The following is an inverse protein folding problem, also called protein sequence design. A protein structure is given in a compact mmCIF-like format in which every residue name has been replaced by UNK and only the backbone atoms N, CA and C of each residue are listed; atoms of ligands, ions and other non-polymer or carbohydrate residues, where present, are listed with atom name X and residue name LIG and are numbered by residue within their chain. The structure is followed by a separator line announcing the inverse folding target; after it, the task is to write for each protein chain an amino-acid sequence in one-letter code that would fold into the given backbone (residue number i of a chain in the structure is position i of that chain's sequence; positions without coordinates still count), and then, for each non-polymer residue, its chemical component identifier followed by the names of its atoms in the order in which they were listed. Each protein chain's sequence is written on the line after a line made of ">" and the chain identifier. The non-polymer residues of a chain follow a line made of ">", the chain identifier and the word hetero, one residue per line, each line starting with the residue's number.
data_IF_406315312927
#
_entry.id   IF_406315312927
#
_cell.length_a   1.000
_cell.length_b   1.000
_cell.length_c   1.000
_cell.angle_alpha   90.00
_cell.angle_beta   90.00
_cell.angle_gamma   90.00
#
_symmetry.space_group_name_H-M   'P 1'
#
loop_
_entity.id
_entity.type
_entity.pdbx_description
1 polymer ?
#
# COMPACT_ATOMS: atom_id res chain seq x y z
N UNK A 1 -3.40 -25.48 -0.79
CA UNK A 1 -2.34 -24.92 -1.60
C UNK A 1 -2.41 -23.96 -2.67
N UNK A 2 -3.14 -24.37 -3.58
CA UNK A 2 -3.42 -23.10 -4.78
C UNK A 2 -4.62 -22.11 -4.33
N UNK A 3 -5.65 -22.45 -4.00
CA UNK A 3 -6.36 -20.99 -3.49
C UNK A 3 -6.03 -20.31 -2.59
N UNK A 4 -5.13 -20.82 -1.68
CA UNK A 4 -4.58 -20.01 -0.48
C UNK A 4 -3.22 -19.19 -1.21
N UNK A 5 -2.76 -19.59 -1.94
CA UNK A 5 -1.66 -18.54 -3.18
C UNK A 5 -2.26 -17.72 -4.22
N UNK A 6 -3.43 -18.32 -4.83
CA UNK A 6 -4.13 -17.03 -5.68
C UNK A 6 -4.65 -15.80 -4.49
N UNK A 7 -5.16 -16.06 -3.55
CA UNK A 7 -5.43 -15.52 -2.88
C UNK A 7 -5.04 -14.32 -2.06
N UNK A 8 -3.85 -14.99 -1.55
CA UNK A 8 -2.92 -14.35 -0.84
C UNK A 8 -2.21 -13.29 -1.83
N UNK A 9 -2.07 -14.25 -3.09
CA UNK A 9 -1.16 -13.10 -4.19
C UNK A 9 -2.01 -11.71 -4.27
N UNK A 10 -3.48 -12.23 -3.98
CA UNK A 10 -4.20 -11.15 -4.77
C UNK A 10 -4.48 -10.06 -3.80
N UNK A 11 -4.90 -10.33 -2.26
CA UNK A 11 -4.88 -9.70 -1.17
C UNK A 11 -3.97 -8.85 -0.75
N UNK A 12 -2.92 -9.02 -1.22
CA UNK A 12 -0.88 -8.39 -0.88
C UNK A 12 -0.35 -8.05 -2.11
N UNK A 13 -0.53 -7.99 -3.00
CA UNK A 13 -1.07 -7.63 -4.85
C UNK A 13 -1.71 -5.86 -4.63
N UNK A 14 -2.91 -6.24 -4.36
CA UNK A 14 -3.54 -4.99 -3.97
C UNK A 14 -3.04 -4.29 -2.72
N UNK A 15 -3.32 -4.99 -1.59
CA UNK A 15 -2.70 -4.02 -0.17
C UNK A 15 -1.66 -3.18 -0.74
N UNK A 16 -0.48 -3.85 -1.39
CA UNK A 16 0.39 -3.06 -1.89
C UNK A 16 0.19 -1.93 -2.65
N UNK A 17 -0.31 -2.02 -3.53
CA UNK A 17 -1.06 -1.14 -4.68
C UNK A 17 -1.12 0.53 -3.68
N UNK A 18 -0.14 1.19 -4.14
CA UNK A 18 -0.72 2.84 -3.60
C UNK A 18 0.07 3.01 -2.34
N UNK A 19 0.63 1.86 -1.40
CA UNK A 19 1.80 2.55 -0.18
C UNK A 19 3.01 3.28 -0.52
N UNK A 20 3.39 3.59 0.99
CA UNK A 20 4.56 4.77 1.13
C UNK A 20 5.96 3.11 0.59
N UNK A 21 5.94 1.69 0.91
CA UNK A 21 7.09 0.83 0.89
C UNK A 21 7.00 1.16 -1.32
N UNK A 22 6.45 1.41 -2.18
CA UNK A 22 5.67 1.55 -3.28
C UNK A 22 7.19 2.41 -3.75
N UNK A 23 6.51 3.82 -3.22
CA UNK A 23 7.19 5.07 -3.46
C UNK A 23 8.65 4.95 -3.12
N UNK A 24 9.02 4.24 -2.00
CA UNK A 24 10.30 3.99 -1.74
C UNK A 24 11.08 3.02 -2.34
N UNK A 25 10.34 2.02 -3.25
CA UNK A 25 11.05 1.49 -4.49
C UNK A 25 10.95 1.79 -5.32
N UNK A 26 10.39 3.05 -5.74
CA UNK A 26 10.27 3.42 -7.19
C UNK A 26 11.90 4.46 -6.42
N UNK A 27 11.76 5.26 -5.36
CA UNK A 27 12.86 6.43 -5.33
C UNK A 27 14.25 5.41 -5.19
N UNK A 28 14.36 4.20 -4.71
CA UNK A 28 15.64 3.55 -4.77
C UNK A 28 16.00 2.77 -6.37
N UNK A 29 14.70 2.60 -7.25
CA UNK A 29 15.00 2.16 -8.54
C UNK A 29 15.47 3.26 -9.40
N UNK A 30 15.14 4.91 -8.84
CA UNK A 30 15.87 6.06 -9.48
C UNK A 30 17.56 5.99 -9.38
N UNK A 31 17.78 6.25 -8.01
CA UNK A 31 19.39 5.55 -7.71
C UNK A 31 20.16 4.53 -7.68
N UNK A 32 19.72 3.48 -7.75
CA UNK A 32 20.12 2.16 -8.21
C UNK A 32 19.38 0.93 -9.15
N UNK A 33 20.44 0.10 -9.98
CA UNK A 33 20.07 -0.30 -10.90
C UNK A 33 18.48 -1.42 -10.12
N UNK A 34 17.22 -1.30 -10.88
CA UNK A 34 16.13 -1.95 -10.78
C UNK A 34 16.24 -3.06 -10.13
N UNK A 35 16.76 -4.12 -10.55
CA UNK A 35 17.37 -5.26 -10.21
C UNK A 35 17.57 -5.69 -9.01
N UNK A 36 18.54 -4.93 -8.59
CA UNK A 36 19.18 -5.21 -7.54
C UNK A 36 17.56 -4.56 -6.64
N UNK A 37 17.41 -3.47 -6.43
CA UNK A 37 16.25 -3.10 -5.95
C UNK A 37 15.76 -3.85 -5.58
N UNK A 38 14.90 -4.17 -7.03
CA UNK A 38 13.68 -5.72 -6.71
C UNK A 38 14.18 -6.88 -6.06
N UNK A 39 15.58 -7.37 -6.19
CA UNK A 39 16.38 -8.37 -5.66
C UNK A 39 16.26 -8.16 -3.67
N UNK A 40 16.71 -7.13 -3.68
CA UNK A 40 16.65 -6.33 -1.91
C UNK A 40 15.35 -6.54 -1.77
N UNK A 41 14.36 -6.17 -2.64
CA UNK A 41 12.87 -6.21 -2.06
C UNK A 41 12.53 -7.22 -1.90
N UNK A 42 12.70 -8.58 -2.94
CA UNK A 42 12.21 -9.80 -2.86
C UNK A 42 12.67 -10.61 -1.61
N UNK A 43 14.38 -10.07 -1.49
CA UNK A 43 14.77 -11.08 0.17
C UNK A 43 14.07 -10.34 1.18
N UNK A 44 13.95 -9.20 1.50
CA UNK A 44 13.46 -8.23 2.95
C UNK A 44 11.88 -8.96 2.87
N UNK A 45 11.01 -8.79 1.43
CA UNK A 45 9.50 -9.58 1.87
C UNK A 45 9.82 -10.85 2.05
N UNK A 46 10.72 -11.76 1.39
CA UNK A 46 10.29 -12.94 1.64
C UNK A 46 10.97 -13.50 3.36
N UNK A 47 11.66 -12.98 4.00
CA UNK A 47 11.47 -12.86 5.47
C UNK A 47 10.71 -11.97 6.44
N UNK A 48 10.02 -10.95 6.05
CA UNK A 48 8.51 -11.16 6.71
C UNK A 48 7.80 -11.18 6.16
N UNK A 49 7.49 -12.56 5.65
CA UNK A 49 6.21 -13.39 5.22
C UNK A 49 6.99 -14.08 5.49
N UNK A 50 8.00 -14.92 5.40
CA UNK A 50 8.24 -16.15 6.01
C UNK A 50 7.79 -15.71 7.45
N UNK A 51 7.85 -14.86 8.71
CA UNK A 51 8.04 -14.27 9.68
C UNK A 51 6.39 -14.64 9.76
N UNK A 52 5.92 -13.94 8.93
CA UNK A 52 4.27 -13.30 9.30
C UNK A 52 4.11 -14.80 9.34
N UNK A 53 3.67 -15.64 8.00
CA UNK A 53 3.52 -17.17 8.36
C UNK A 53 4.17 -18.21 9.01
N UNK A 54 4.72 -17.92 9.79
CA UNK A 54 5.08 -18.84 10.69
C UNK A 54 4.47 -18.52 12.05
N UNK A 55 4.12 -17.29 12.43
CA UNK A 55 3.58 -16.29 13.21
C UNK A 55 1.51 -16.86 13.31
N UNK A 56 1.10 -16.63 11.82
CA UNK A 56 0.21 -17.27 11.63
C UNK A 56 -0.35 -18.70 11.89
N UNK A 57 0.60 -19.28 11.32
CA UNK A 57 0.57 -21.04 10.99
C UNK A 57 0.42 -21.48 12.72
N UNK A 58 1.81 -20.52 13.51
CA UNK A 58 1.63 -21.05 15.37
C UNK A 58 -0.40 -20.59 16.34
N UNK A 59 -0.47 -19.69 15.35
CA UNK A 59 -1.36 -18.43 15.93
C UNK A 59 -2.75 -19.51 15.69
N UNK A 60 -2.93 -19.89 14.33
CA UNK A 60 -3.83 -20.57 13.94
C UNK A 60 -3.90 -22.36 14.74
N UNK A 61 -2.86 -22.63 15.33
CA UNK A 61 -2.54 -23.72 16.26
C UNK A 61 -3.32 -23.72 17.76
N UNK A 62 -2.95 -22.07 18.35
CA UNK A 62 -2.92 -21.94 19.21
C UNK A 62 -4.57 -21.18 19.58
N UNK A 63 -4.88 -20.86 18.62
CA UNK A 63 -6.10 -19.83 19.20
C UNK A 63 -7.47 -20.55 18.24
N UNK A 64 -9.09 -20.41 18.83
CA UNK A 64 -9.94 -21.03 18.29
C UNK A 64 -10.21 -20.42 17.28
N UNK A 65 -10.27 -20.67 15.85
CA UNK A 65 -10.64 -20.13 14.27
C UNK A 65 -11.34 -19.16 14.43
N UNK A 66 -12.42 -19.10 15.26
CA UNK A 66 -13.50 -18.22 15.50
C UNK A 66 -12.70 -16.83 16.02
N UNK A 67 -12.14 -16.72 17.30
CA UNK A 67 -11.48 -15.68 17.65
C UNK A 67 -10.83 -15.15 16.33
N UNK A 68 -9.98 -16.16 15.49
CA UNK A 68 -8.59 -15.33 15.08
C UNK A 68 -9.95 -14.58 13.75
N UNK A 69 -10.49 -15.46 13.38
CA UNK A 69 -11.37 -14.98 11.99
C UNK A 69 -12.30 -13.62 12.45
N UNK A 70 -12.56 -13.24 14.05
CA UNK A 70 -12.92 -11.98 14.38
C UNK A 70 -11.92 -10.88 14.39
N UNK A 71 -10.45 -11.49 14.76
CA UNK A 71 -9.61 -10.61 14.75
C UNK A 71 -8.89 -10.28 13.70
N UNK A 72 -8.95 -11.01 12.39
CA UNK A 72 -8.66 -10.77 11.11
C UNK A 72 -9.36 -9.74 10.49
N UNK A 73 -10.42 -9.98 10.69
CA UNK A 73 -11.91 -9.22 10.46
C UNK A 73 -11.95 -8.00 10.61
N UNK A 74 -11.50 -7.49 11.93
CA UNK A 74 -11.06 -6.08 12.76
C UNK A 74 -10.09 -5.37 12.24
N UNK A 75 -9.01 -5.95 11.95
CA UNK A 75 -7.83 -5.42 11.24
C UNK A 75 -7.86 -5.29 10.15
N UNK A 76 -8.56 -6.01 9.18
CA UNK A 76 -8.83 -5.80 7.50
C UNK A 76 -9.89 -4.48 7.86
N UNK A 77 -10.79 -4.41 8.41
CA UNK A 77 -11.58 -3.27 9.07
C UNK A 77 -10.56 -1.84 8.93
N UNK A 78 -9.93 -1.62 10.00
CA UNK A 78 -9.14 -0.90 10.47
C UNK A 78 -7.79 -0.35 9.64
N UNK A 79 -7.07 -1.39 8.36
CA UNK A 79 -6.42 -0.80 7.92
C UNK A 79 -6.80 -0.46 6.53
N UNK A 80 -8.12 -0.78 6.19
CA UNK A 80 -9.18 -0.26 5.28
C UNK A 80 -9.02 1.45 5.24
N UNK A 81 -9.90 1.51 6.83
CA UNK A 81 -9.95 3.09 7.20
C UNK A 81 -8.34 3.86 7.64
N UNK A 82 -7.50 2.97 8.07
CA UNK A 82 -5.88 3.62 7.95
C UNK A 82 -5.86 3.95 6.76
N UNK A 83 -6.10 3.51 5.49
CA UNK A 83 -5.39 3.58 4.30
C UNK A 83 -6.26 4.62 3.67
N UNK A 84 -7.47 5.31 3.99
CA UNK A 84 -8.03 6.39 3.89
C UNK A 84 -7.32 7.39 4.21
N UNK A 85 -6.93 7.02 5.11
CA UNK A 85 -6.18 8.56 6.09
C UNK A 85 -5.36 8.93 4.90
N UNK A 86 -4.80 8.51 4.26
CA UNK A 86 -3.62 9.03 3.07
C UNK A 86 -2.55 9.03 4.18
N UNK A 87 -1.25 8.15 3.49
CA UNK A 87 -0.06 8.27 4.37
C UNK A 87 1.01 8.96 3.63
N UNK A 88 1.90 10.13 3.74
CA UNK A 88 2.87 10.71 2.93
C UNK A 88 4.05 10.34 3.44
N UNK A 89 5.01 10.00 2.62
CA UNK A 89 6.44 9.70 2.78
C UNK A 89 6.80 11.04 3.43
N UNK A 90 7.63 11.24 4.48
CA UNK A 90 8.54 12.16 4.84
C UNK A 90 9.66 12.32 4.64
N UNK A 91 10.06 14.01 4.91
CA UNK A 91 11.38 14.08 4.42
C UNK A 91 12.82 13.71 5.40
N UNK A 92 12.33 12.83 6.56
CA UNK A 92 13.28 12.09 7.00
C UNK A 92 13.62 10.59 6.81
N UNK A 93 12.55 10.16 6.49
CA UNK A 93 13.10 8.69 5.33
C UNK A 93 13.31 8.82 4.15
N UNK A 94 12.94 10.26 3.54
CA UNK A 94 13.95 10.80 1.86
C UNK A 94 15.22 11.16 2.53
N UNK A 95 15.54 11.60 3.36
CA UNK A 95 17.38 11.64 3.30
C UNK A 95 18.00 10.77 4.19
N UNK A 96 17.38 9.71 4.85
CA UNK A 96 18.02 8.40 5.28
C UNK A 96 18.24 7.65 4.12
N UNK A 97 17.14 7.47 3.12
CA UNK A 97 18.13 6.89 1.68
C UNK A 97 18.96 7.56 1.28
N UNK A 98 19.44 8.87 1.02
CA UNK A 98 19.75 9.85 0.58
C UNK A 98 22.05 9.85 1.30
N UNK A 99 21.92 9.53 2.59
CA UNK A 99 23.31 9.20 3.84
C UNK A 99 23.21 7.55 3.32
N UNK A 100 23.18 7.14 3.31
CA UNK A 100 23.77 5.36 3.45
C UNK A 100 24.82 5.31 2.44
N UNK A 101 25.86 4.96 3.20
CA UNK A 101 27.17 4.42 2.53
C UNK A 101 27.47 2.78 2.00
N UNK A 102 26.64 2.33 2.92
CA UNK A 102 26.52 0.45 2.57
C UNK A 102 25.76 0.29 0.96
N UNK A 103 26.28 -0.98 0.85
CA UNK A 103 26.08 -1.55 -0.60
C UNK A 103 24.26 -1.47 -0.75
N UNK A 104 24.04 -0.67 -2.04
CA UNK A 104 22.41 -0.27 -2.25
C UNK A 104 21.75 -1.94 -1.72
N UNK A 105 21.80 -3.28 -2.29
CA UNK A 105 21.33 -3.92 -1.81
C UNK A 105 20.70 -4.02 -0.14
N UNK A 106 21.86 -3.78 0.64
CA UNK A 106 21.44 -3.83 2.04
C UNK A 106 20.65 -2.39 2.42
N UNK A 107 21.08 -1.50 1.96
CA UNK A 107 20.14 -0.04 2.14
C UNK A 107 18.68 -0.55 1.82
N UNK A 108 18.72 -0.95 0.61
CA UNK A 108 17.14 -1.54 0.10
C UNK A 108 16.40 -2.30 1.31
N UNK A 109 16.95 -3.55 1.29
CA UNK A 109 16.90 -4.75 1.59
C UNK A 109 16.33 -4.48 3.43
N UNK A 110 17.13 -3.63 4.48
CA UNK A 110 16.80 -3.12 5.37
C UNK A 110 15.89 -2.30 5.74
N UNK A 111 15.67 -0.96 4.97
CA UNK A 111 14.80 0.20 4.66
C UNK A 111 13.49 -0.59 4.19
N UNK A 112 13.12 -2.12 3.57
CA UNK A 112 12.11 -2.53 3.42
C UNK A 112 11.38 -3.36 4.29
N UNK A 113 12.72 -4.15 5.08
CA UNK A 113 12.15 -5.10 6.33
C UNK A 113 11.66 -4.01 7.30
N UNK A 114 12.32 -3.06 7.57
CA UNK A 114 11.73 -2.38 8.78
C UNK A 114 10.33 -1.72 8.31
N UNK A 115 10.14 -1.07 7.34
CA UNK A 115 9.09 -0.54 6.48
C UNK A 115 7.88 -1.55 6.28
N UNK A 116 8.12 -2.84 6.04
CA UNK A 116 7.31 -4.04 6.26
C UNK A 116 6.65 -4.55 7.66
N UNK A 117 7.56 -4.22 8.68
CA UNK A 117 7.25 -4.43 10.01
C UNK A 117 5.90 -3.97 10.42
N UNK A 118 5.07 -5.27 11.18
CA UNK A 118 4.05 -4.91 11.72
C UNK A 118 3.28 -3.76 10.53
N UNK A 119 2.94 -4.64 9.09
CA UNK A 119 2.52 -3.31 8.37
C UNK A 119 1.40 -4.03 8.10
N UNK A 120 0.03 -3.67 7.51
CA UNK A 120 -1.30 -4.27 6.70
C UNK A 120 -0.74 -5.60 6.18
N UNK A 121 0.30 -5.12 5.46
CA UNK A 121 0.58 -6.64 4.46
C UNK A 121 0.96 -7.55 5.21
N UNK A 122 1.65 -7.68 5.90
CA UNK A 122 2.41 -8.45 7.64
C UNK A 122 1.04 -9.11 8.11
N UNK A 123 0.00 -8.83 8.53
CA UNK A 123 -0.89 -8.81 9.28
C UNK A 123 -2.47 -9.42 8.49
N UNK A 124 -2.32 -9.03 7.26
CA UNK A 124 -3.14 -9.27 6.12
C UNK A 124 -2.29 -11.01 5.72
N UNK A 125 -0.92 -11.35 5.79
CA UNK A 125 -0.13 -12.34 5.90
C UNK A 125 -0.58 -13.28 7.12
N UNK A 126 -0.42 -12.86 8.09
CA UNK A 126 -0.63 -13.78 9.28
C UNK A 126 -2.03 -14.08 9.70
N UNK A 127 -2.91 -13.38 9.19
CA UNK A 127 -4.55 -13.70 8.81
C UNK A 127 -4.62 -14.71 8.58
N UNK A 128 -4.01 -14.58 6.73
CA UNK A 128 -4.12 -15.94 5.83
C UNK A 128 -3.51 -16.67 6.18
N UNK A 129 -2.36 -17.15 6.97
CA UNK A 129 -1.56 -18.45 7.08
C UNK A 129 -2.86 -19.06 8.28
N UNK A 130 -3.41 -18.19 9.08
CA UNK A 130 -3.87 -19.18 10.50
C UNK A 130 -5.15 -19.97 10.01
N UNK A 131 -5.81 -19.30 8.60
CA UNK A 131 -7.22 -20.14 8.12
C UNK A 131 -7.14 -20.90 6.99
N UNK A 132 -5.97 -20.80 5.90
CA UNK A 132 -5.47 -21.37 4.90
C UNK A 132 -3.96 -21.83 4.90
N UNK A 133 -3.75 -22.99 4.13
CA UNK A 133 -2.45 -23.51 3.64
C UNK A 133 -1.00 -22.78 3.53
N UNK A 134 0.05 -22.20 5.07
CA UNK A 134 0.73 -21.80 4.97
C UNK A 134 1.86 -21.54 3.89
N UNK A 135 2.06 -22.92 3.00
CA UNK A 135 2.67 -22.84 2.20
C UNK A 135 2.62 -22.08 0.97
N UNK A 136 1.14 -22.37 0.66
CA UNK A 136 0.48 -21.26 -0.66
C UNK A 136 0.30 -19.68 0.26
N UNK A 137 0.00 -19.19 1.41
CA UNK A 137 -0.05 -18.18 1.28
C UNK A 137 1.42 -17.33 1.52
N UNK A 138 2.68 -17.93 2.38
CA UNK A 138 3.93 -17.44 1.62
C UNK A 138 4.20 -17.33 0.67
N UNK A 139 4.14 -18.04 -0.72
CA UNK A 139 4.76 -18.25 -1.94
C UNK A 139 3.72 -16.89 -2.27
N UNK A 140 2.40 -17.19 -2.29
CA UNK A 140 1.60 -15.99 -3.04
C UNK A 140 1.56 -14.69 -2.56
N UNK A 141 1.85 -14.74 -0.80
CA UNK A 141 2.21 -13.38 -0.71
C UNK A 141 3.35 -12.48 -1.02
N UNK A 142 4.67 -13.27 -1.36
CA UNK A 142 5.54 -13.19 -1.52
C UNK A 142 5.42 -12.52 -2.80
N UNK A 143 4.83 -13.64 -3.98
CA UNK A 143 5.09 -13.15 -5.46
C UNK A 143 3.91 -11.98 -5.63
N UNK A 144 2.76 -11.59 -4.70
CA UNK A 144 2.04 -10.41 -4.64
C UNK A 144 2.93 -8.84 -4.52
N UNK A 145 3.41 -9.00 -3.50
CA UNK A 145 4.28 -7.82 -3.24
C UNK A 145 5.12 -7.29 -4.07
N UNK A 146 6.03 -8.86 -4.56
CA UNK A 146 6.97 -8.55 -5.67
C UNK A 146 6.77 -7.64 -7.17
N UNK A 147 5.67 -8.14 -7.24
CA UNK A 147 4.47 -8.31 -8.93
C UNK A 147 4.06 -6.65 -8.52
N UNK A 148 3.90 -6.52 -7.26
CA UNK A 148 3.38 -5.11 -7.25
C UNK A 148 4.53 -3.91 -7.01
N UNK A 149 5.53 -4.24 -6.36
CA UNK A 149 6.37 -3.53 -6.06
C UNK A 149 7.07 -3.30 -7.52
N UNK A 150 7.02 -4.30 -8.54
CA UNK A 150 8.19 -4.32 -9.76
C UNK A 150 6.83 -3.45 -10.77
N UNK A 151 6.03 -3.61 -10.46
CA UNK A 151 4.76 -2.57 -11.22
C UNK A 151 4.97 -1.27 -10.93
N UNK A 152 5.15 -1.10 -9.64
CA UNK A 152 5.41 0.32 -9.02
C UNK A 152 6.69 1.13 -9.85
N UNK A 153 8.14 0.48 -9.70
CA UNK A 153 9.13 0.21 -10.11
C UNK A 153 9.52 0.11 -12.11
N UNK A 154 8.22 0.13 -11.92
CA UNK A 154 8.31 -0.44 -14.06
C UNK A 154 7.59 1.27 -14.53
N UNK A 155 6.27 1.22 -13.26
CA UNK A 155 5.32 2.63 -13.81
C UNK A 155 6.52 4.00 -13.38
N UNK A 156 7.12 4.03 -12.26
CA UNK A 156 8.12 5.00 -12.08
C UNK A 156 9.28 5.57 -13.29
N UNK A 157 9.77 4.37 -13.45
CA UNK A 157 10.65 4.58 -14.78
C UNK A 157 9.93 4.79 -15.95
N UNK A 158 8.78 4.20 -16.42
CA UNK A 158 7.87 4.79 -17.46
C UNK A 158 7.40 5.93 -17.45
N UNK A 159 6.66 6.07 -16.35
CA UNK A 159 5.57 7.41 -17.18
C UNK A 159 6.01 8.65 -15.60
N UNK A 160 7.11 8.42 -14.90
CA UNK A 160 7.17 9.61 -13.62
C UNK A 160 6.24 9.86 -13.24
N UNK A 161 5.79 10.69 -11.87
CA UNK A 161 4.48 11.07 -11.30
C UNK A 161 3.18 11.09 -11.76
N UNK A 162 2.60 10.20 -12.62
CA UNK A 162 0.92 10.08 -12.57
C UNK A 162 0.39 8.64 -12.20
N UNK A 163 0.72 7.89 -11.55
CA UNK A 163 -0.13 7.22 -10.70
C UNK A 163 -1.30 8.05 -10.56
N UNK A 164 -2.53 7.69 -10.59
CA UNK A 164 -3.64 8.11 -9.43
C UNK A 164 -3.44 7.39 -8.17
N UNK A 165 -2.97 7.93 -7.19
CA UNK A 165 -2.26 7.59 -6.11
C UNK A 165 -3.95 7.00 -5.50
N UNK A 166 -4.42 7.93 -5.49
CA UNK A 166 -5.81 8.36 -5.17
C UNK A 166 -6.97 6.92 -5.07
N UNK A 167 -6.77 6.56 -6.54
CA UNK A 167 -7.73 5.58 -7.18
C UNK A 167 -7.51 4.43 -6.34
N UNK A 168 -6.29 4.26 -6.42
CA UNK A 168 -5.38 2.92 -6.46
C UNK A 168 -5.90 2.77 -4.95
N UNK A 169 -5.11 3.58 -3.94
CA UNK A 169 -5.31 4.09 -2.11
C UNK A 169 -7.09 3.94 -1.82
N UNK A 170 -8.12 4.45 -2.73
CA UNK A 170 -9.30 3.51 -2.49
C UNK A 170 -9.53 2.23 -2.70
N UNK A 171 -9.58 1.78 -3.84
CA UNK A 171 -9.45 0.71 -4.19
C UNK A 171 -8.91 -0.37 -3.45
N UNK A 172 -7.84 -0.15 -2.70
CA UNK A 172 -7.21 -0.97 -2.01
C UNK A 172 -7.88 -1.05 -0.38
N UNK A 173 -8.57 0.24 -0.26
CA UNK A 173 -9.69 0.27 1.10
C UNK A 173 -10.53 -0.15 1.08
N UNK A 174 -11.65 -0.32 -0.36
CA UNK A 174 -12.63 -0.89 -0.60
C UNK A 174 -12.80 -2.74 -0.39
N UNK A 175 -11.25 -3.09 -0.81
CA UNK A 175 -10.73 -4.38 -0.65
C UNK A 175 -10.99 -4.52 0.77
N UNK A 176 -10.12 -3.78 1.37
CA UNK A 176 -9.70 -4.46 3.10
C UNK A 176 -10.87 -4.20 4.07
N UNK A 177 -11.67 -2.79 3.39
CA UNK A 177 -13.17 -3.32 3.88
C UNK A 177 -13.90 -4.23 3.82
N UNK A 178 -14.09 -4.89 2.35
CA UNK A 178 -14.79 -5.64 2.24
C UNK A 178 -14.30 -7.70 2.58
N UNK A 179 -13.09 -7.40 2.65
CA UNK A 179 -12.65 -8.73 3.62
C UNK A 179 -13.03 -8.62 4.70
N UNK A 180 -12.56 -7.33 5.76
CA UNK A 180 -13.19 -7.56 6.93
C UNK A 180 -14.46 -7.79 7.39
N UNK A 181 -15.39 -6.85 6.15
CA UNK A 181 -16.60 -7.07 6.77
C UNK A 181 -17.12 -8.79 6.39
N UNK A 182 -16.49 -9.09 5.41
CA UNK A 182 -17.25 -10.80 5.39
C UNK A 182 -16.21 -11.67 6.01
N UNK A 183 -15.39 -11.37 6.82
CA UNK A 183 -15.20 -12.23 8.14
C UNK A 183 -15.42 -11.95 9.12
N UNK A 184 -15.89 -11.05 9.41
CA UNK A 184 -16.93 -10.56 10.76
C UNK A 184 -18.08 -11.16 10.77
N UNK A 185 -18.42 -11.36 9.09
CA UNK A 185 -20.30 -11.57 9.91
C UNK A 185 -20.00 -12.96 9.27
N UNK A 186 -19.28 -13.61 8.42
CA UNK A 186 -19.06 -15.06 8.59
C UNK A 186 -18.81 -15.81 9.70
N UNK A 187 -17.74 -14.96 10.84
CA UNK A 187 -17.58 -15.71 12.12
C UNK A 187 -18.77 -15.42 12.96
N UNK A 188 -19.32 -14.01 12.84
CA UNK A 188 -20.68 -13.61 13.81
C UNK A 188 -21.69 -14.66 13.57
N UNK A 189 -22.05 -14.82 12.30
CA UNK A 189 -22.94 -15.16 11.71
C UNK A 189 -22.90 -16.80 10.68
N UNK A 190 -22.32 -17.81 11.60
CA UNK A 190 -21.72 -19.17 10.68
C UNK A 190 -23.01 -19.66 10.11
N UNK A 191 -24.32 -19.57 10.32
CA UNK A 191 -25.62 -20.16 9.50
C UNK A 191 -25.25 -19.63 8.23
N UNK A 192 -25.07 -18.77 8.19
CA UNK A 192 -25.57 -17.89 6.72
C UNK A 192 -24.83 -18.25 5.43
N UNK A 193 -25.50 -18.64 4.54
CA UNK A 193 -24.93 -19.03 2.96
C UNK A 193 -23.95 -17.83 2.25
N UNK A 194 -22.78 -18.30 2.24
CA UNK A 194 -21.48 -17.82 1.76
C UNK A 194 -22.27 -16.47 0.70
N UNK A 195 -23.21 -16.20 -0.19
CA UNK A 195 -23.16 -15.78 -1.20
C UNK A 195 -24.22 -14.62 -0.34
N UNK A 196 -24.99 -15.23 0.62
CA UNK A 196 -25.56 -13.87 1.52
C UNK A 196 -24.71 -13.26 2.33
N UNK A 197 -23.48 -13.27 3.10
CA UNK A 197 -22.82 -13.04 3.67
C UNK A 197 -21.88 -12.60 2.78
N UNK A 198 -21.13 -12.56 1.36
CA UNK A 198 -20.37 -11.39 0.27
C UNK A 198 -21.62 -10.62 0.60
N UNK A 199 -22.72 -10.74 -0.21
CA UNK A 199 -24.18 -9.78 -0.79
C UNK A 199 -23.91 -8.56 0.78
N UNK A 200 -24.08 -9.29 1.92
CA UNK A 200 -24.64 -7.88 3.15
C UNK A 200 -22.77 -7.47 3.36
N UNK A 201 -21.81 -7.83 2.95
CA UNK A 201 -20.62 -7.04 3.22
C UNK A 201 -20.64 -6.35 2.44
N UNK A 202 -20.88 -6.94 0.61
CA UNK A 202 -20.65 -5.64 -0.18
C UNK A 202 -21.67 -4.82 -0.02
N UNK A 203 -22.68 -4.58 0.66
CA UNK A 203 -23.50 -3.74 0.68
C UNK A 203 -23.43 -2.63 1.67
N UNK A 204 -22.36 -2.99 2.68
CA UNK A 204 -22.23 -2.36 3.62
C UNK A 204 -21.19 -1.63 3.50
N UNK A 205 -20.16 -1.81 2.85
CA UNK A 205 -18.71 -1.04 2.12
C UNK A 205 -19.45 -0.28 0.75
N UNK A 206 -20.05 -0.83 0.45
CA UNK A 206 -21.01 -0.12 -0.79
C UNK A 206 -21.91 1.13 0.03
N UNK A 207 -22.41 1.24 0.87
CA UNK A 207 -23.47 2.01 1.45
C UNK A 207 -22.44 3.07 2.25
N UNK A 208 -21.29 2.53 3.21
CA UNK A 208 -20.44 3.56 3.81
C UNK A 208 -19.64 4.19 3.23
N UNK A 209 -19.51 3.74 1.73
CA UNK A 209 -18.43 4.72 1.05
C UNK A 209 -19.73 5.88 0.31
N UNK A 210 -21.04 5.83 0.26
CA UNK A 210 -21.89 5.97 -0.23
C UNK A 210 -21.91 7.22 1.18
N UNK A 211 -22.03 6.94 2.14
CA UNK A 211 -22.21 7.82 3.10
C UNK A 211 -20.92 8.75 3.44
N UNK A 212 -19.68 8.01 3.43
CA UNK A 212 -18.48 9.23 3.67
C UNK A 212 -18.54 10.39 2.34
N UNK A 213 -18.95 9.80 0.80
CA UNK A 213 -18.91 10.52 -0.07
C UNK A 213 -20.33 11.52 0.18
N UNK A 214 -20.87 11.48 0.93
CA UNK A 214 -22.21 12.17 1.02
C UNK A 214 -21.56 13.44 2.24
N UNK A 215 -20.48 12.89 2.84
CA UNK A 215 -20.31 13.82 4.16
C UNK A 215 -19.50 15.42 3.24
N UNK A 216 -19.56 16.51 3.82
CA UNK A 216 -18.47 17.84 3.41
C UNK A 216 -17.54 17.50 3.54
N UNK A 217 -16.76 17.94 2.41
CA UNK A 217 -15.72 17.95 2.13
C UNK A 217 -14.42 18.02 3.29
N UNK A 218 -14.95 19.21 4.26
CA UNK A 218 -14.15 19.14 5.64
C UNK A 218 -14.34 17.70 6.27
N UNK A 219 -14.61 16.50 6.35
CA UNK A 219 -15.15 15.56 7.27
C UNK A 219 -14.46 14.17 6.01
N UNK A 220 -14.18 14.25 5.06
CA UNK A 220 -13.69 13.45 4.21
C UNK A 220 -12.56 13.05 4.23
N UNK A 221 -11.91 11.56 4.39
CA UNK A 221 -10.68 11.06 4.52
C UNK A 221 -9.65 11.65 3.46
N UNK A 222 -8.70 11.90 3.68
CA UNK A 222 -7.43 13.03 2.70
C UNK A 222 -7.40 12.21 1.44
N UNK A 223 -7.74 11.07 1.40
CA UNK A 223 -7.54 10.84 -0.02
C UNK A 223 -8.57 10.76 -0.39
N UNK A 224 -9.55 11.06 0.20
CA UNK A 224 -11.54 11.67 -0.79
C UNK A 224 -11.41 12.90 -1.16
N UNK A 225 -10.62 13.78 -0.34
CA UNK A 225 -10.71 14.96 -0.62
C UNK A 225 -10.52 15.72 -1.89
N UNK A 226 -10.67 16.66 -2.50
CA UNK A 226 -10.21 16.94 -4.10
C UNK A 226 -8.89 17.79 -3.66
N UNK A 227 -8.15 17.69 -4.27
CA UNK A 227 -6.83 18.34 -4.02
C UNK A 227 -6.97 19.76 -4.21
N UNK A 228 -6.47 20.52 -3.20
CA UNK A 228 -6.21 22.37 -3.59
C UNK A 228 -5.68 22.62 -5.03
N UNK A 229 -6.81 23.27 -5.58
CA UNK A 229 -6.33 24.00 -7.05
C UNK A 229 -4.82 24.49 -6.70
N UNK A 230 -3.78 23.56 -7.07
CA UNK A 230 -2.74 24.48 -7.22
C UNK A 230 -2.93 25.88 -7.58
N UNK A 231 -2.58 27.15 -6.90
CA UNK A 231 -1.94 28.65 -7.29
C UNK A 231 -1.60 28.04 -8.87
N UNK A 232 -2.81 27.60 -9.99
CA UNK A 232 -1.91 28.27 -10.91
C UNK A 232 -2.21 29.78 -11.48
N UNK A 233 -2.22 30.50 -10.94
CA UNK A 233 -1.95 31.93 -11.16
C UNK A 233 -0.56 32.34 -10.52
N UNK A 234 0.62 32.48 -11.77
CA UNK A 234 1.86 32.79 -11.16
C UNK A 234 2.77 32.58 -12.74
N UNK A 235 2.86 32.77 -13.87
CA UNK A 235 3.03 32.72 -14.89
C UNK A 235 2.12 33.16 -16.04
N UNK A 236 2.49 35.04 -15.53
CA UNK A 236 1.98 35.90 -16.20
C UNK A 236 2.64 37.61 -15.81
N UNK A 237 4.00 37.51 -16.67
CA UNK A 237 4.52 38.51 -16.99
C UNK A 237 6.14 38.35 -17.31
N UNK A 238 6.54 37.59 -18.22
CA UNK A 238 6.75 38.09 -19.91
C UNK A 238 7.25 39.41 -19.66
N UNK A 239 8.56 39.02 -19.71
CA UNK A 239 9.76 39.81 -20.51
C UNK A 239 8.95 41.23 -21.14
N UNK A 240 9.92 42.38 -20.50
CA UNK A 240 10.32 43.41 -21.03
C UNK A 240 11.21 44.03 -20.76
N UNK A 241 11.79 43.94 -22.18
CA UNK A 241 13.24 44.87 -22.57
C UNK A 241 14.82 44.70 -22.13
N UNK A 242 15.53 43.93 -22.23
CA UNK A 242 16.78 44.10 -22.67
C UNK A 242 17.18 44.44 -23.70
N UNK A 243 17.06 45.83 -24.11
CA UNK A 243 17.19 46.45 -25.19
C UNK A 243 17.46 48.33 -24.97
N UNK A 244 18.31 48.91 -24.45
CA UNK A 244 18.85 50.07 -24.89
C UNK A 244 20.64 50.54 -24.40
N UNK A 245 21.13 50.76 -25.72
CA UNK A 245 22.52 51.04 -25.92
C UNK A 245 22.62 52.49 -25.54
N UNK A 246 23.88 52.47 -25.01
CA UNK A 246 24.79 53.71 -25.43
C UNK A 246 25.97 53.93 -24.33
N UNK A 247 27.40 53.74 -25.42
CA UNK A 247 28.42 54.45 -25.10
C UNK A 247 28.14 56.09 -23.92
N UNK A 248 29.66 56.12 -23.33
CA UNK A 248 30.18 57.01 -23.07
C UNK A 248 31.30 57.00 -22.28
N UNK A 249 32.39 56.87 -23.16
CA UNK A 249 33.94 57.11 -22.60
C UNK A 249 34.01 59.04 -22.03
N UNK A 250 34.60 58.72 -20.96
CA UNK A 250 35.57 59.73 -20.83
C UNK A 250 36.12 60.02 -18.86
N UNK A 251 37.45 60.17 -19.28
CA UNK A 251 38.24 60.51 -18.78
C UNK A 251 38.67 59.83 -16.87
#
# INVERSE_FOLDING_TARGET
>A
MLAALLLSFAVIFVAELGDKTQLVAMMFALRYRWWVVLSAITVATTAVHVLSVAIGHYLGAALPTHLLGLIAGAMFIFFGLWTLRGDSLSDEEASRAEKATAPAFFVVTSAFVLAELGDKTMLATVTLASDNDWLGVWIGSTLGMVAADGLAIIVGAVLGRRLPERVIQIAAAALFLLFGAYMLLENIFPSLPFALVGGIALTIVAASGAAVWALPERLRPAVLRPAPAAEQDGTASTDTASADTTSTDTK
#
